data_IF_120951861869
#
_entry.id   IF_120951861869
#
_cell.length_a   1.000
_cell.length_b   1.000
_cell.length_c   1.000
_cell.angle_alpha   90.00
_cell.angle_beta   90.00
_cell.angle_gamma   90.00
#
_symmetry.space_group_name_H-M   'P 1'
#
loop_
_entity.id
_entity.type
_entity.pdbx_description
1 polymer ?
#
# COMPACT_ATOMS: atom_id res chain seq x y z
N UNK A 1 9.40 -25.51 1.60
CA UNK A 1 7.96 -25.52 0.13
C UNK A 1 7.24 -25.66 0.52
N UNK A 2 6.64 -24.28 1.22
CA UNK A 2 5.62 -24.08 1.68
C UNK A 2 4.65 -23.64 0.22
N UNK A 3 4.16 -24.29 0.03
CA UNK A 3 2.58 -24.11 -1.21
C UNK A 3 2.14 -22.95 -0.76
N UNK A 4 1.95 -21.64 -1.42
CA UNK A 4 0.96 -20.59 -1.83
C UNK A 4 -0.11 -21.09 -1.77
N UNK A 5 -1.18 -20.65 -0.57
CA UNK A 5 -2.58 -21.37 -0.64
C UNK A 5 -3.14 -19.59 -1.08
N UNK A 6 -4.02 -19.86 -2.29
CA UNK A 6 -4.78 -18.20 -2.77
C UNK A 6 -6.10 -18.21 -1.62
N UNK A 7 -6.38 -19.00 -0.57
CA UNK A 7 -6.25 -18.42 0.35
C UNK A 7 -6.65 -17.80 1.27
N UNK A 8 -5.33 -17.09 1.16
CA UNK A 8 -5.04 -16.24 2.07
C UNK A 8 -5.00 -14.66 1.20
N UNK A 9 -5.46 -14.65 -0.25
CA UNK A 9 -5.36 -13.45 -1.16
C UNK A 9 -7.02 -12.78 -0.19
N UNK A 10 -7.23 -11.34 0.27
CA UNK A 10 -7.75 -10.90 0.83
C UNK A 10 -8.44 -9.82 -0.22
N UNK A 11 -10.02 -9.64 -0.31
CA UNK A 11 -10.01 -8.29 -1.15
C UNK A 11 -9.60 -7.01 -0.70
N UNK A 12 -8.44 -6.97 0.26
CA UNK A 12 -7.91 -5.38 0.74
C UNK A 12 -6.48 -5.76 0.38
N UNK A 13 -5.99 -6.98 0.01
CA UNK A 13 -4.48 -7.35 -0.93
C UNK A 13 -4.56 -6.76 -2.17
N UNK A 14 -5.95 -6.53 -2.71
CA UNK A 14 -6.36 -6.14 -4.59
C UNK A 14 -6.16 -4.71 -3.94
N UNK A 15 -6.39 -3.86 -3.43
CA UNK A 15 -5.80 -2.31 -3.24
C UNK A 15 -4.46 -2.11 -3.20
N UNK A 16 -3.67 -2.87 -2.50
CA UNK A 16 -2.27 -2.71 -2.93
C UNK A 16 -1.53 -2.88 -4.29
N UNK A 17 -2.27 -3.67 -4.69
CA UNK A 17 -1.78 -4.73 -6.57
C UNK A 17 -2.59 -3.90 -7.39
N UNK A 18 -3.49 -2.76 -6.79
CA UNK A 18 -4.00 -1.63 -7.50
C UNK A 18 -2.90 -0.26 -7.62
N UNK A 19 -2.76 -0.11 -6.53
CA UNK A 19 -2.17 0.78 -6.24
C UNK A 19 -0.93 0.46 -6.83
N UNK A 20 -0.46 -0.50 -6.48
CA UNK A 20 1.09 -0.83 -7.12
C UNK A 20 1.21 -0.64 -8.86
N UNK A 21 0.31 -1.64 -9.28
CA UNK A 21 -0.02 -1.54 -11.02
C UNK A 21 -0.25 0.20 -11.22
N UNK A 22 -0.87 0.85 -10.60
CA UNK A 22 -1.17 2.26 -11.21
C UNK A 22 0.44 3.47 -10.86
N UNK A 23 0.92 2.97 -10.00
CA UNK A 23 2.03 3.67 -9.58
C UNK A 23 2.98 3.16 -10.93
N UNK A 24 3.52 2.19 -11.21
CA UNK A 24 4.30 1.55 -12.42
C UNK A 24 3.85 2.44 -13.44
N UNK A 25 2.66 2.12 -13.79
CA UNK A 25 2.57 2.59 -15.24
C UNK A 25 2.58 4.11 -15.20
N UNK A 26 2.28 5.00 -13.90
CA UNK A 26 2.94 6.51 -13.94
C UNK A 26 4.18 6.43 -14.23
N UNK A 27 5.44 5.78 -13.29
CA UNK A 27 6.67 5.76 -14.03
C UNK A 27 6.98 5.36 -15.11
N UNK A 28 6.40 4.78 -15.69
CA UNK A 28 7.05 4.39 -17.43
C UNK A 28 6.31 5.60 -17.89
N UNK A 29 5.55 5.99 -17.73
CA UNK A 29 5.00 7.29 -18.72
C UNK A 29 5.72 8.67 -18.51
N UNK A 30 6.35 8.41 -17.10
CA UNK A 30 6.89 10.05 -16.96
C UNK A 30 8.61 9.77 -17.26
N UNK A 31 9.37 8.57 -17.82
CA UNK A 31 10.48 7.90 -18.14
C UNK A 31 10.49 8.37 -19.51
N UNK A 32 9.41 8.53 -19.93
CA UNK A 32 9.56 8.57 -21.86
C UNK A 32 10.19 7.36 -22.34
N UNK A 33 10.20 6.17 -21.48
CA UNK A 33 10.69 5.12 -22.38
C UNK A 33 12.31 4.89 -22.45
N UNK A 34 12.96 5.82 -21.20
CA UNK A 34 14.10 5.59 -20.85
C UNK A 34 14.65 4.47 -20.29
N UNK A 35 15.45 3.80 -20.58
CA UNK A 35 15.99 2.50 -20.74
C UNK A 35 16.94 2.33 -18.79
N UNK A 36 15.83 2.76 -18.15
CA UNK A 36 16.77 2.87 -16.79
C UNK A 36 16.20 2.04 -15.79
N UNK A 37 16.52 1.01 -14.60
CA UNK A 37 16.33 0.40 -13.69
C UNK A 37 15.03 1.44 -13.13
N UNK A 38 13.87 1.10 -12.57
CA UNK A 38 12.65 1.31 -11.99
C UNK A 38 12.72 0.29 -10.71
N UNK A 39 13.21 0.78 -9.82
CA UNK A 39 13.06 0.22 -8.35
C UNK A 39 12.52 0.91 -6.92
N UNK A 40 11.13 0.65 -6.82
CA UNK A 40 10.37 1.05 -5.25
C UNK A 40 9.80 -0.25 -4.93
N UNK A 41 9.09 0.51 -3.47
CA UNK A 41 8.39 -0.62 -2.33
C UNK A 41 6.89 0.10 -2.63
N UNK A 42 6.29 -0.57 -3.54
CA UNK A 42 4.83 0.28 -3.28
C UNK A 42 4.46 -0.17 -1.93
N UNK A 43 4.15 -1.66 -1.35
CA UNK A 43 4.33 -1.16 0.11
C UNK A 43 3.97 -0.68 1.00
N UNK A 44 5.42 0.50 1.27
CA UNK A 44 6.22 1.18 2.24
C UNK A 44 5.47 3.13 1.62
N UNK A 45 5.11 2.98 0.26
CA UNK A 45 4.39 4.03 0.12
C UNK A 45 2.55 3.93 0.64
N UNK A 46 2.67 2.85 0.07
CA UNK A 46 0.35 2.46 0.55
C UNK A 46 0.33 2.50 2.07
N UNK A 47 1.78 1.88 2.90
CA UNK A 47 1.30 2.11 4.04
C UNK A 47 1.47 3.50 4.84
N UNK A 48 2.30 4.37 4.07
CA UNK A 48 2.40 5.80 4.27
C UNK A 48 1.36 6.49 4.21
N UNK A 49 0.65 6.57 3.19
CA UNK A 49 -0.73 7.02 2.82
C UNK A 49 -1.83 6.08 3.75
N UNK A 50 -1.87 5.31 4.09
CA UNK A 50 -2.69 4.67 4.95
C UNK A 50 -2.15 5.00 6.70
N UNK A 51 -1.26 5.40 6.82
CA UNK A 51 -1.56 6.14 7.89
C UNK A 51 -1.82 7.66 8.19
N UNK A 52 -1.64 8.37 6.60
CA UNK A 52 -2.33 9.37 6.60
C UNK A 52 -3.55 9.51 6.66
N UNK A 53 -4.41 8.79 5.92
CA UNK A 53 -5.51 8.65 5.98
C UNK A 53 -6.38 8.67 6.86
N UNK A 54 -5.90 8.54 7.89
CA UNK A 54 -6.18 8.36 9.42
C UNK A 54 -6.89 9.33 9.78
N UNK A 55 -5.44 10.61 9.22
CA UNK A 55 -5.57 11.57 9.46
C UNK A 55 -6.44 12.80 8.95
N UNK A 56 -6.96 12.18 7.54
CA UNK A 56 -7.43 13.34 6.37
C UNK A 56 -8.87 13.05 6.70
N UNK A 57 -10.07 14.18 6.19
CA UNK A 57 -11.60 14.28 5.81
C UNK A 57 -11.72 14.94 4.76
N UNK A 58 -13.14 14.56 4.51
CA UNK A 58 -13.94 15.29 3.27
C UNK A 58 -13.06 14.48 1.93
N UNK A 59 -12.67 15.65 0.80
CA UNK A 59 -12.57 15.51 -0.01
C UNK A 59 -10.75 15.03 -0.51
N UNK A 60 -9.95 15.19 0.81
CA UNK A 60 -8.74 14.53 0.47
C UNK A 60 -8.50 13.18 1.51
N UNK A 61 -9.76 13.16 1.94
CA UNK A 61 -9.87 11.64 2.40
C UNK A 61 -10.49 10.89 0.91
N UNK A 62 -11.48 11.63 0.35
CA UNK A 62 -12.39 10.01 -1.03
C UNK A 62 -10.64 10.62 -2.07
N UNK A 63 -9.77 11.50 -2.14
CA UNK A 63 -8.95 11.25 -3.58
C UNK A 63 -7.85 9.99 -2.68
N UNK A 64 -7.65 10.53 -1.33
CA UNK A 64 -6.47 9.12 -1.03
C UNK A 64 -7.21 7.58 -1.44
N UNK A 65 -8.22 7.51 -0.32
CA UNK A 65 -9.16 6.13 -1.06
C UNK A 65 -8.89 5.80 -2.20
N UNK A 66 -9.48 6.60 -3.17
CA UNK A 66 -9.31 6.19 -4.35
C UNK A 66 -7.87 6.09 -5.10
N UNK A 67 -7.01 6.54 -4.75
CA UNK A 67 -5.89 6.13 -4.57
C UNK A 67 -4.94 4.95 -4.72
N UNK A 68 -5.54 4.56 -3.05
CA UNK A 68 -5.17 3.19 -2.52
C UNK A 68 -6.16 1.90 -2.77
N UNK A 69 -7.00 2.69 -3.96
CA UNK A 69 -8.21 1.35 -4.25
C UNK A 69 -9.06 0.90 -3.48
N UNK A 70 -9.41 1.69 -1.96
CA UNK A 70 -9.78 1.14 -0.52
C UNK A 70 -11.39 1.36 -0.41
N UNK A 71 -12.14 0.41 -0.72
CA UNK A 71 -13.76 0.93 -0.41
C UNK A 71 -13.82 2.10 0.62
N UNK A 72 -14.75 2.90 0.28
CA UNK A 72 -15.06 4.15 1.52
C UNK A 72 -16.14 2.78 2.43
N UNK A 73 -15.53 3.08 3.77
CA UNK A 73 -16.09 2.56 4.63
C UNK A 73 -16.48 3.60 5.64
N UNK A 74 -17.69 3.36 5.91
CA UNK A 74 -18.35 4.53 7.27
C UNK A 74 -17.53 3.89 9.03
N UNK A 75 -17.02 2.69 8.29
CA UNK A 75 -16.05 2.02 9.86
C UNK A 75 -14.52 2.39 9.62
N UNK A 76 -14.21 3.52 9.45
CA UNK A 76 -12.84 3.39 9.99
C UNK A 76 -11.85 2.67 10.18
N UNK A 77 -12.16 2.52 11.22
CA UNK A 77 -11.36 1.60 12.13
C UNK A 77 -11.25 -0.08 11.82
N UNK A 78 -12.59 -0.47 11.46
CA UNK A 78 -12.31 -1.93 10.48
C UNK A 78 -11.45 -1.57 8.96
N UNK A 79 -11.29 -0.56 8.50
CA UNK A 79 -10.63 -0.55 7.52
C UNK A 79 -8.78 -0.49 7.68
N UNK A 80 -8.78 0.57 8.45
CA UNK A 80 -7.28 0.39 8.95
C UNK A 80 -6.60 -0.61 9.78
N UNK A 81 -7.60 -1.58 10.35
CA UNK A 81 -7.85 -3.04 10.88
C UNK A 81 -7.11 -3.93 9.74
N UNK A 82 -7.69 -3.64 8.81
CA UNK A 82 -7.82 -4.68 7.57
C UNK A 82 -6.39 -4.46 6.64
N UNK A 83 -5.72 -2.84 6.44
CA UNK A 83 -4.96 -2.84 6.00
C UNK A 83 -3.52 -3.04 6.80
N UNK A 84 -3.65 -2.96 7.87
CA UNK A 84 -2.77 -3.02 8.97
C UNK A 84 -2.23 -4.53 8.80
N UNK A 85 -3.31 -5.45 8.86
CA UNK A 85 -3.10 -7.64 8.98
C UNK A 85 -2.68 -7.40 7.73
N UNK A 86 -3.37 -7.07 6.21
CA UNK A 86 -2.16 -7.43 5.02
C UNK A 86 -0.93 -6.79 5.38
N UNK A 87 -0.47 -5.42 5.66
CA UNK A 87 0.66 -5.14 5.92
C UNK A 87 1.63 -5.96 6.87
N UNK A 88 0.97 -6.29 7.67
CA UNK A 88 1.56 -7.78 8.75
C UNK A 88 2.07 -9.18 8.34
N UNK A 89 1.48 -9.31 6.92
CA UNK A 89 1.13 -10.36 6.39
C UNK A 89 2.84 -10.39 5.12
N UNK A 90 2.68 -9.34 4.53
CA UNK A 90 3.52 -8.66 3.52
C UNK A 90 4.99 -8.95 4.32
N UNK A 91 5.09 -8.35 5.99
CA UNK A 91 6.29 -8.20 6.53
C UNK A 91 6.85 -9.21 7.22
N UNK A 92 5.65 -10.54 7.08
CA UNK A 92 5.97 -11.52 7.77
C UNK A 92 6.76 -12.34 6.95
N UNK A 93 8.36 -11.93 7.35
CA UNK A 93 9.39 -12.77 6.25
C UNK A 93 9.48 -14.02 7.24
N UNK A 94 10.67 -14.84 6.29
CA UNK A 94 10.93 -16.02 6.44
C UNK A 94 12.33 -16.70 6.86
N UNK A 95 12.88 -17.57 7.43
CA UNK A 95 14.12 -17.75 7.36
C UNK A 95 15.20 -17.58 6.83
N UNK A 96 15.01 -17.27 5.58
CA UNK A 96 15.83 -16.68 4.41
C UNK A 96 16.09 -15.81 3.98
N UNK A 97 14.61 -15.07 4.20
CA UNK A 97 13.72 -13.62 3.99
C UNK A 97 13.54 -12.64 4.76
N UNK A 98 14.34 -11.16 5.14
CA UNK A 98 14.08 -10.71 5.98
C UNK A 98 13.14 -9.44 5.17
N UNK A 99 12.20 -8.75 5.18
CA UNK A 99 11.37 -7.83 4.49
C UNK A 99 11.10 -6.45 6.16
N UNK A 100 11.97 -5.28 5.76
CA UNK A 100 12.02 -4.48 6.78
C UNK A 100 11.16 -3.32 6.58
N UNK A 101 10.32 -2.07 6.59
CA UNK A 101 9.63 -1.20 6.54
C UNK A 101 9.65 -0.32 7.25
N UNK A 102 9.87 0.95 6.95
CA UNK A 102 9.69 1.80 8.25
C UNK A 102 9.37 3.19 7.25
N UNK A 103 8.05 3.87 8.00
CA UNK A 103 7.67 4.76 7.65
C UNK A 103 7.59 6.12 8.49
N UNK A 104 7.72 7.15 8.33
CA UNK A 104 7.49 8.29 9.23
C UNK A 104 6.93 9.62 8.62
N UNK A 105 6.33 10.19 9.33
CA UNK A 105 5.80 11.70 9.29
C UNK A 105 5.76 12.85 10.01
N UNK A 106 6.70 14.11 9.25
CA UNK A 106 7.23 14.98 10.19
C UNK A 106 5.95 15.99 9.87
N UNK A 107 5.62 16.73 10.98
CA UNK A 107 5.02 18.35 11.08
C UNK A 107 5.77 19.26 11.37
N UNK A 108 5.42 20.29 10.61
CA UNK A 108 5.59 21.43 10.73
C UNK A 108 5.56 22.19 12.11
N UNK A 109 6.36 23.07 13.27
CA UNK A 109 6.11 23.33 14.30
C UNK A 109 5.61 24.56 14.60
#
# INVERSE_FOLDING_TARGET
CTRFSPEQFTMETEGLKGFASDLYASLISETQGCSGNIFFSPASIYSTFSILLAGTAGKTEEEIEKALHVAHNKDKKKLHKAIANDLDRLTAGTAETKVCMANKIFLDK
#
